data_IF_019578574905
#
_entry.id   IF_019578574905
#
_cell.length_a   1.000
_cell.length_b   1.000
_cell.length_c   1.000
_cell.angle_alpha   90.00
_cell.angle_beta   90.00
_cell.angle_gamma   90.00
#
_symmetry.space_group_name_H-M   'P 1'
#
loop_
_entity.id
_entity.type
_entity.pdbx_description
1 polymer ?
#
# COMPACT_ATOMS: atom_id res chain seq x y z
N UNK A 1 11.03 2.17 15.85
CA UNK A 1 9.70 2.40 14.92
C UNK A 1 9.58 1.03 14.17
N UNK A 2 8.56 0.73 13.60
CA UNK A 2 8.03 -0.43 13.09
C UNK A 2 7.96 -0.48 11.57
N UNK A 3 8.43 -1.19 10.93
CA UNK A 3 7.94 -1.12 9.91
C UNK A 3 7.69 -2.45 9.16
N UNK A 4 6.26 -2.19 8.58
CA UNK A 4 6.52 -3.54 7.56
C UNK A 4 6.19 -3.77 6.22
N UNK A 5 6.89 -4.91 5.54
CA UNK A 5 7.22 -4.95 4.00
C UNK A 5 6.37 -6.06 3.92
N UNK A 6 5.26 -5.63 2.80
CA UNK A 6 4.65 -6.15 2.12
C UNK A 6 4.89 -6.88 0.55
N UNK A 7 5.57 -8.10 0.04
CA UNK A 7 5.30 -7.98 -0.99
C UNK A 7 4.77 -9.14 -1.75
N UNK A 8 4.62 -8.98 -3.04
CA UNK A 8 3.79 -10.30 -3.36
C UNK A 8 2.64 -10.93 -2.72
N UNK A 9 2.02 -9.95 -2.28
CA UNK A 9 1.06 -10.62 -0.97
C UNK A 9 -0.32 -10.37 -1.51
N UNK A 10 -0.70 -10.01 -2.62
CA UNK A 10 -2.21 -9.61 -2.99
C UNK A 10 -2.89 -9.16 -1.83
N UNK A 11 -4.62 -9.50 -1.97
CA UNK A 11 -4.88 -8.67 -0.66
C UNK A 11 -5.00 -9.56 0.55
N UNK A 12 -4.44 -9.49 2.04
CA UNK A 12 -4.32 -9.85 3.33
C UNK A 12 -5.31 -10.64 3.12
N UNK A 13 -4.55 -11.95 3.74
CA UNK A 13 -5.94 -12.73 4.88
C UNK A 13 -6.04 -12.34 6.06
N UNK A 14 -7.12 -13.02 6.57
CA UNK A 14 -7.39 -12.89 8.21
C UNK A 14 -6.66 -13.13 9.26
N UNK A 15 -5.74 -13.65 8.58
CA UNK A 15 -4.71 -14.16 9.93
C UNK A 15 -3.59 -13.16 9.56
N UNK A 16 -3.00 -12.06 8.74
CA UNK A 16 -2.26 -11.47 8.45
C UNK A 16 -3.01 -10.23 9.19
N UNK A 17 -3.83 -9.62 9.06
CA UNK A 17 -4.33 -9.12 10.37
C UNK A 17 -4.52 -9.18 10.99
N UNK A 18 -5.03 -9.95 11.49
CA UNK A 18 -5.02 -10.52 12.77
C UNK A 18 -3.86 -10.31 13.68
N UNK A 19 -2.63 -10.79 13.04
CA UNK A 19 -1.09 -10.77 13.40
C UNK A 19 -1.23 -9.23 13.27
N UNK A 20 -1.11 -8.61 11.94
CA UNK A 20 -1.04 -6.75 12.87
C UNK A 20 -1.91 -5.94 13.58
N UNK A 21 -2.97 -6.63 14.54
CA UNK A 21 -3.54 -5.82 14.81
C UNK A 21 -2.72 -6.23 16.32
N UNK A 22 -2.46 -7.46 16.36
CA UNK A 22 -1.85 -7.79 17.90
C UNK A 22 -0.32 -6.95 18.23
N UNK A 23 0.46 -7.08 16.64
CA UNK A 23 1.98 -6.29 17.16
C UNK A 23 2.26 -5.06 16.32
N UNK A 24 1.05 -4.40 16.03
CA UNK A 24 1.24 -2.96 15.55
C UNK A 24 1.05 -2.32 16.53
N UNK A 25 0.65 -0.92 16.17
CA UNK A 25 0.75 -0.26 15.42
C UNK A 25 2.18 -0.33 14.32
N UNK A 26 1.55 -0.25 13.04
CA UNK A 26 3.34 0.26 12.18
C UNK A 26 3.28 1.43 11.81
N UNK A 27 5.20 2.17 11.61
CA UNK A 27 5.02 3.50 12.02
C UNK A 27 5.35 3.43 10.14
N UNK A 28 5.92 2.60 9.30
CA UNK A 28 6.02 2.39 7.96
C UNK A 28 5.86 1.37 7.40
N UNK A 29 4.39 1.13 6.03
CA UNK A 29 4.33 0.21 5.59
C UNK A 29 4.83 0.19 4.26
N UNK A 30 5.28 -0.74 3.76
CA UNK A 30 5.96 -1.26 2.47
C UNK A 30 5.37 -2.15 1.54
N UNK A 31 3.93 -1.62 0.49
CA UNK A 31 3.12 -2.46 0.21
C UNK A 31 3.35 -2.33 -1.40
N UNK A 32 3.04 -3.57 -2.29
CA UNK A 32 3.64 -3.88 -3.59
C UNK A 32 1.93 -2.98 -4.14
N UNK A 33 2.20 -2.59 -5.72
CA UNK A 33 1.23 -2.26 -6.61
C UNK A 33 0.98 -2.42 -7.79
N UNK A 34 1.74 -3.72 -7.33
CA UNK A 34 1.94 -4.53 -8.80
C UNK A 34 1.31 -4.17 -10.33
N UNK A 35 0.06 -3.77 -10.67
CA UNK A 35 -0.46 -3.54 -11.26
C UNK A 35 -0.84 -2.23 -11.82
N UNK A 36 -0.80 -1.68 -11.20
CA UNK A 36 -0.96 0.07 -10.94
C UNK A 36 -2.13 0.03 -10.86
N UNK A 37 -2.47 1.26 -12.45
CA UNK A 37 -3.95 1.65 -12.35
C UNK A 37 -4.60 0.69 -12.72
N UNK A 38 -4.56 -0.91 -13.18
CA UNK A 38 -5.04 -1.37 -14.17
C UNK A 38 -6.68 -2.14 -13.29
N UNK A 39 -7.99 -1.72 -13.94
CA UNK A 39 -8.83 -1.57 -13.73
C UNK A 39 -9.22 -3.25 -13.47
N UNK A 40 -10.62 -3.38 -13.44
CA UNK A 40 -11.13 -4.73 -13.08
C UNK A 40 -10.72 -5.99 -12.58
N UNK A 41 -9.68 -5.82 -11.31
CA UNK A 41 -9.48 -6.78 -11.24
C UNK A 41 -10.29 -7.18 -9.59
N UNK A 42 -11.05 -6.29 -8.95
CA UNK A 42 -11.77 -6.37 -8.47
C UNK A 42 -11.05 -5.78 -6.62
N UNK A 43 -11.63 -5.68 -5.53
CA UNK A 43 -11.37 -5.25 -4.23
C UNK A 43 -10.23 -5.78 -3.73
N UNK A 44 -10.38 -7.64 -3.65
CA UNK A 44 -9.36 -8.55 -2.76
C UNK A 44 -9.00 -9.24 -3.69
N UNK A 45 -8.10 -8.70 -4.67
CA UNK A 45 -7.32 -9.94 -5.81
C UNK A 45 -6.40 -10.88 -4.89
N UNK A 46 -5.69 -11.96 -5.24
CA UNK A 46 -4.97 -12.78 -5.34
C UNK A 46 -3.71 -12.33 -6.04
N UNK A 47 -2.73 -12.85 -4.87
CA UNK A 47 -1.32 -12.77 -5.54
C UNK A 47 -0.90 -10.73 -5.22
N UNK A 48 -1.12 -10.48 -6.45
CA UNK A 48 -0.54 -8.71 -6.45
C UNK A 48 -2.11 -8.09 -6.31
N UNK A 49 -1.74 -6.74 -5.87
CA UNK A 49 -2.35 -5.46 -5.97
C UNK A 49 -2.37 -4.52 -7.06
N UNK A 50 -3.26 -3.89 -6.86
CA UNK A 50 -3.44 -2.37 -7.99
C UNK A 50 -3.87 -1.73 -7.04
N UNK A 51 -3.74 -0.06 -7.39
CA UNK A 51 -4.57 0.69 -6.90
C UNK A 51 -5.66 0.77 -6.26
N UNK A 52 -7.13 0.42 -6.73
CA UNK A 52 -7.91 -0.17 -5.94
C UNK A 52 -7.76 -0.84 -5.14
N UNK A 53 -7.33 -1.84 -5.18
CA UNK A 53 -7.10 -3.03 -3.94
C UNK A 53 -6.50 -2.19 -2.98
N UNK A 54 -4.92 -1.82 -2.97
CA UNK A 54 -4.38 -0.78 -2.37
C UNK A 54 -5.14 -0.08 -1.26
N UNK A 55 -6.34 0.72 -1.88
CA UNK A 55 -7.06 1.30 -1.12
C UNK A 55 -7.79 0.90 -0.10
N UNK A 56 -8.44 0.04 -0.49
CA UNK A 56 -9.40 -0.93 0.40
C UNK A 56 -8.48 -1.67 1.51
N UNK A 57 -7.72 -2.06 1.25
CA UNK A 57 -6.57 -2.56 2.13
C UNK A 57 -5.65 -1.51 3.25
N UNK A 58 -5.42 -0.41 2.45
CA UNK A 58 -5.12 0.58 3.27
C UNK A 58 -5.55 1.22 4.56
N UNK A 59 -7.40 1.44 3.76
CA UNK A 59 -8.80 1.81 4.48
C UNK A 59 -9.15 0.47 5.92
N UNK A 60 -8.76 -0.64 5.38
CA UNK A 60 -8.84 -1.82 6.60
C UNK A 60 -7.93 -1.73 7.33
N UNK A 61 -6.50 -1.62 6.97
CA UNK A 61 -5.29 -1.31 7.96
C UNK A 61 -6.11 0.08 9.24
N UNK A 62 -6.53 0.83 8.49
CA UNK A 62 -6.46 2.32 9.42
C UNK A 62 -7.60 1.83 10.37
N UNK A 63 -9.08 1.01 9.97
CA UNK A 63 -10.05 0.97 10.43
C UNK A 63 -9.63 -0.11 11.57
N UNK A 64 -8.67 -0.90 11.83
CA UNK A 64 -8.13 -1.90 12.49
C UNK A 64 -6.83 -0.98 13.74
N UNK A 65 -6.63 -0.09 13.48
CA UNK A 65 -5.68 0.39 14.23
C UNK A 65 -4.27 0.02 13.59
N UNK A 66 -3.74 -0.64 12.58
CA UNK A 66 -2.31 -0.94 12.18
C UNK A 66 -1.89 0.17 11.82
N UNK A 67 -2.65 1.14 10.83
CA UNK A 67 -2.50 2.36 10.47
C UNK A 67 -2.92 3.64 11.53
N UNK A 68 -2.41 4.62 11.36
CA UNK A 68 -2.60 6.12 11.97
C UNK A 68 -2.07 7.56 10.89
N UNK A 69 -2.63 8.38 11.43
CA UNK A 69 -2.25 9.21 11.09
C UNK A 69 -0.33 9.64 10.53
N UNK A 70 0.28 9.21 11.76
CA UNK A 70 1.85 9.71 11.53
C UNK A 70 2.04 8.57 11.02
N UNK A 71 1.63 7.23 10.56
CA UNK A 71 2.14 6.57 9.41
C UNK A 71 2.55 6.96 8.15
N UNK A 72 3.20 6.35 7.79
CA UNK A 72 4.15 6.45 5.80
C UNK A 72 3.78 5.38 5.50
N UNK A 73 3.43 4.78 4.16
CA UNK A 73 2.66 4.41 3.15
C UNK A 73 4.02 4.24 2.06
N UNK A 74 4.60 3.38 1.45
CA UNK A 74 5.67 3.70 0.45
C UNK A 74 5.23 2.55 -0.69
N UNK A 75 4.90 3.08 -1.72
CA UNK A 75 3.94 1.85 -2.65
C UNK A 75 5.76 1.25 -3.36
N UNK A 76 5.67 0.30 -4.36
CA UNK A 76 6.86 -0.23 -4.65
C UNK A 76 6.49 -1.38 -5.59
N UNK A 77 7.80 -2.42 -6.38
CA UNK A 77 7.43 -3.17 -7.02
C UNK A 77 6.54 -2.99 -7.83
N UNK A 78 6.43 -2.57 -8.66
CA UNK A 78 5.33 -1.69 -10.07
C UNK A 78 5.88 -2.07 -11.18
N UNK A 79 4.67 -3.19 -11.88
CA UNK A 79 4.92 -3.63 -13.44
C UNK A 79 4.73 -2.53 -14.32
N UNK A 80 5.72 -2.08 -14.85
CA UNK A 80 5.60 -1.23 -16.13
C UNK A 80 4.63 -1.44 -17.41
N UNK A 81 4.39 -2.88 -17.45
CA UNK A 81 4.13 -3.53 -17.96
C UNK A 81 2.29 -2.89 -18.54
N UNK A 82 1.67 -2.52 -17.11
CA UNK A 82 0.30 -2.40 -16.83
C UNK A 82 -0.11 -1.01 -16.74
N UNK A 83 0.54 -0.18 -17.82
CA UNK A 83 0.00 1.19 -18.09
C UNK A 83 -0.21 2.33 -17.11
N UNK A 84 0.78 1.82 -16.28
CA UNK A 84 1.12 3.09 -14.97
C UNK A 84 2.31 3.16 -15.30
N UNK A 85 2.62 4.79 -15.11
CA UNK A 85 4.04 5.26 -15.30
C UNK A 85 3.76 5.46 -13.54
N UNK A 86 5.52 6.17 -13.23
CA UNK A 86 5.81 6.52 -11.96
C UNK A 86 4.26 7.65 -11.23
N UNK A 87 4.73 9.06 -12.94
CA UNK A 87 4.00 10.13 -12.82
C UNK A 87 2.45 9.81 -12.16
N UNK A 88 2.03 8.46 -13.31
CA UNK A 88 0.52 8.41 -12.88
C UNK A 88 -0.01 7.96 -11.20
N UNK A 89 1.05 7.35 -11.04
CA UNK A 89 0.78 6.71 -9.60
C UNK A 89 1.26 7.84 -8.82
N UNK A 90 2.33 8.63 -8.76
CA UNK A 90 2.06 9.97 -7.97
C UNK A 90 0.86 10.82 -7.86
N UNK A 91 0.18 10.87 -9.19
CA UNK A 91 -1.05 11.31 -8.87
C UNK A 91 -2.30 11.03 -8.37
N UNK A 92 -2.38 9.84 -8.54
CA UNK A 92 -3.41 8.90 -7.89
C UNK A 92 -3.19 9.19 -6.41
N UNK A 93 -2.17 9.09 -5.67
CA UNK A 93 -1.78 9.25 -4.65
C UNK A 93 -2.27 10.86 -4.25
N UNK A 94 -1.91 11.48 -4.96
CA UNK A 94 -2.28 12.75 -4.17
C UNK A 94 -3.65 13.12 -4.46
N UNK A 95 -3.88 12.12 -5.64
CA UNK A 95 -6.30 12.51 -5.42
C UNK A 95 -6.69 12.01 -4.14
N UNK A 96 -5.85 11.20 -3.72
CA UNK A 96 -6.56 10.45 -2.48
C UNK A 96 -6.17 11.44 -1.07
N UNK A 97 -7.01 12.34 -0.95
CA UNK A 97 -6.94 13.27 -0.04
C UNK A 97 -7.65 12.50 0.85
N UNK A 98 -8.25 11.24 1.27
CA UNK A 98 -9.44 11.34 2.37
C UNK A 98 -8.39 10.17 2.91
N UNK A 99 -7.35 9.82 2.89
CA UNK A 99 -6.72 9.52 3.60
C UNK A 99 -5.47 9.68 4.63
N UNK A 100 -5.79 9.60 5.83
CA UNK A 100 -4.81 10.41 6.84
C UNK A 100 -3.20 10.35 7.01
N UNK A 101 -2.72 9.02 6.44
CA UNK A 101 -1.42 9.05 5.96
C UNK A 101 -0.81 9.47 4.73
N UNK A 102 0.08 9.55 4.95
CA UNK A 102 1.14 10.11 2.96
C UNK A 102 1.54 8.69 2.61
N UNK A 103 1.20 8.93 1.36
CA UNK A 103 1.72 7.76 0.47
C UNK A 103 2.62 8.12 -0.32
N UNK A 104 3.62 7.65 -0.58
CA UNK A 104 5.09 7.89 -1.33
C UNK A 104 5.04 7.07 -2.78
N UNK A 105 5.10 6.89 -3.47
CA UNK A 105 5.90 6.11 -4.72
C UNK A 105 7.26 5.73 -5.00
N UNK A 106 8.03 4.70 -4.38
CA UNK A 106 8.92 4.54 -4.60
C UNK A 106 9.28 4.44 -5.60
N UNK A 107 10.57 4.83 -5.78
CA UNK A 107 11.97 4.71 -6.83
C UNK A 107 13.20 4.62 -6.88
N UNK A 108 14.05 3.92 -7.78
CA UNK A 108 15.33 2.82 -7.84
C UNK A 108 15.97 4.46 -7.24
N UNK A 109 17.45 4.04 -6.32
CA UNK A 109 17.83 4.41 -5.24
C UNK A 109 17.05 4.98 -4.01
N UNK A 110 15.67 5.41 -4.06
CA UNK A 110 15.26 6.09 -2.31
C UNK A 110 15.85 5.36 -1.84
N UNK A 111 15.97 6.30 -0.58
CA UNK A 111 16.58 6.24 0.90
C UNK A 111 14.89 6.33 1.53
N UNK A 112 14.53 5.85 2.70
CA UNK A 112 13.78 6.13 3.92
C UNK A 112 14.40 6.12 4.84
N UNK A 113 14.33 7.43 6.21
CA UNK A 113 14.69 7.55 6.82
C UNK A 113 13.91 7.74 7.65
N UNK A 114 14.59 8.17 9.08
CA UNK A 114 13.75 8.01 10.13
C UNK A 114 14.36 9.37 10.90
#
# INVERSE_FOLDING_TARGET
>A
KILFYGLDTGYYYPETFDWLREHGPVDYLVSECTFGTQPGRGDHPDGHLDWNSCLHLFRQLLEQGTLHAESHIYLTHINHCHNSTHEDLVQMARENADLPCPITVSYDGMQITD
#
